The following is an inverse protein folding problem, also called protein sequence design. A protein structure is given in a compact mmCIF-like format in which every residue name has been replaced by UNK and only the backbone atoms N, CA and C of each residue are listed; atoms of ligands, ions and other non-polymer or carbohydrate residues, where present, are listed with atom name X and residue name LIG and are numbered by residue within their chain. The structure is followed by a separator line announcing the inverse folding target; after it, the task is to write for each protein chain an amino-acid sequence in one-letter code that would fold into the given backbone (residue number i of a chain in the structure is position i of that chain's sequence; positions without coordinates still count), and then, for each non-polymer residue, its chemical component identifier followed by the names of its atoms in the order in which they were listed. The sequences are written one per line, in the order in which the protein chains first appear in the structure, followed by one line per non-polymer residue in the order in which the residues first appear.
data_IF_130816027564
#
_entry.id   IF_130816027564
#
_cell.length_a   1.000
_cell.length_b   1.000
_cell.length_c   1.000
_cell.angle_alpha   90.00
_cell.angle_beta   90.00
_cell.angle_gamma   90.00
#
_symmetry.space_group_name_H-M   'P 1'
#
loop_
_entity.id
_entity.type
_entity.pdbx_description
1 polymer ?
#
# COMPACT_ATOMS: atom_id res chain seq x y z
N UNK A 1 3.95 17.72 12.46
CA UNK A 1 4.40 16.78 11.65
C UNK A 1 2.74 15.89 11.75
N UNK A 2 2.25 15.83 10.98
CA UNK A 2 1.41 14.78 10.53
C UNK A 2 1.30 13.58 10.55
N UNK A 3 0.23 12.41 10.79
CA UNK A 3 0.45 10.86 10.83
C UNK A 3 -0.47 10.44 9.43
N UNK A 4 -0.28 10.21 8.47
CA UNK A 4 -1.54 9.12 7.96
C UNK A 4 -1.30 7.59 8.31
N UNK A 5 -2.10 7.04 8.40
CA UNK A 5 -2.20 5.84 8.90
C UNK A 5 -2.85 4.61 7.32
N UNK A 6 -2.18 3.82 7.25
CA UNK A 6 -2.24 2.93 6.24
C UNK A 6 -2.77 1.28 6.87
N UNK A 7 -2.91 1.05 7.84
CA UNK A 7 -3.12 -0.03 8.42
C UNK A 7 -4.42 -0.38 7.37
N UNK A 8 -5.19 0.02 7.68
CA UNK A 8 -6.44 -0.36 5.86
C UNK A 8 -6.40 -0.74 4.82
N UNK A 9 -5.31 0.12 4.63
CA UNK A 9 -4.68 -0.14 3.09
C UNK A 9 -3.44 -1.28 2.59
N UNK A 10 -2.44 -0.67 2.99
CA UNK A 10 -1.11 -1.24 3.24
C UNK A 10 -1.02 -2.22 4.19
N UNK A 11 -1.66 -2.32 5.81
CA UNK A 11 -1.84 -3.52 6.27
C UNK A 11 -2.37 -4.74 5.35
N UNK A 12 -3.51 -4.40 4.77
CA UNK A 12 -4.15 -5.78 4.28
C UNK A 12 -3.65 -6.33 3.15
N UNK A 13 -2.36 -5.59 2.56
CA UNK A 13 -1.34 -6.09 1.75
C UNK A 13 -0.55 -7.47 2.14
N UNK A 14 -0.81 -7.02 3.53
CA UNK A 14 0.47 -8.28 4.32
C UNK A 14 -0.17 -9.39 4.07
N UNK A 15 0.80 -10.71 3.82
CA UNK A 15 0.30 -11.94 4.18
C UNK A 15 -0.05 -12.02 5.02
N UNK A 16 -1.35 -12.96 5.27
CA UNK A 16 -2.21 -13.50 6.71
C UNK A 16 -2.59 -12.45 7.03
N UNK A 17 -3.21 -11.25 6.39
CA UNK A 17 -3.61 -10.00 7.17
C UNK A 17 -4.95 -10.00 6.62
N UNK A 18 -6.02 -9.88 7.22
CA UNK A 18 -7.45 -9.93 6.75
C UNK A 18 -8.08 -9.10 7.75
N UNK A 19 -9.13 -7.51 6.78
CA UNK A 19 -9.91 -7.53 8.22
C UNK A 19 -10.91 -7.10 7.57
N UNK A 20 -11.93 -8.05 7.69
CA UNK A 20 -13.73 -7.89 7.87
C UNK A 20 -14.25 -6.41 7.83
N UNK A 21 -15.22 -6.16 7.04
CA UNK A 21 -15.11 -4.81 6.78
C UNK A 21 -16.51 -4.09 8.27
N UNK A 22 -16.52 -4.94 9.27
CA UNK A 22 -16.79 -4.76 10.71
C UNK A 22 -15.81 -4.19 11.52
N UNK A 23 -14.90 -4.85 11.23
CA UNK A 23 -13.06 -4.94 11.61
C UNK A 23 -12.73 -3.59 11.28
N UNK A 24 -12.85 -3.39 9.63
CA UNK A 24 -12.54 -2.23 8.89
C UNK A 24 -13.29 -0.56 9.68
N UNK A 25 -14.72 -0.74 10.05
CA UNK A 25 -15.09 0.33 10.59
C UNK A 25 -14.43 0.91 12.09
N UNK A 26 -14.39 -0.45 12.96
CA UNK A 26 -14.07 -0.13 13.86
C UNK A 26 -12.68 0.74 14.44
N UNK A 27 -11.78 0.24 13.40
CA UNK A 27 -9.95 0.57 13.46
C UNK A 27 -10.20 1.76 12.88
N UNK A 28 -11.15 2.21 11.97
CA UNK A 28 -11.00 3.96 11.30
C UNK A 28 -11.77 4.48 12.70
N UNK A 29 -12.80 4.17 13.51
CA UNK A 29 -13.28 5.05 14.52
C UNK A 29 -12.25 5.19 15.40
N UNK A 30 -11.52 3.90 16.17
CA UNK A 30 -10.10 4.07 16.92
C UNK A 30 -8.93 4.79 16.41
N UNK A 31 -8.42 5.27 14.98
CA UNK A 31 -7.56 6.09 14.78
C UNK A 31 -8.04 6.98 14.59
N UNK A 32 -9.21 7.09 14.26
CA UNK A 32 -9.96 8.90 14.38
C UNK A 32 -9.70 9.24 15.92
N UNK A 33 -10.15 8.52 16.68
CA UNK A 33 -10.44 8.94 18.15
C UNK A 33 -8.87 9.15 18.86
N UNK A 34 -7.62 8.72 18.05
CA UNK A 34 -6.22 8.17 18.21
C UNK A 34 -6.05 10.49 18.36
N UNK A 35 -6.22 10.32 17.27
CA UNK A 35 -6.48 12.03 16.11
C UNK A 35 -5.89 11.69 15.01
N UNK A 36 -5.54 11.03 14.61
CA UNK A 36 -4.59 10.67 13.28
C UNK A 36 -4.90 11.37 11.99
N UNK A 37 -4.06 12.36 11.01
CA UNK A 37 -4.25 13.29 10.56
C UNK A 37 -4.93 12.71 9.47
N UNK A 38 -4.67 11.85 9.02
CA UNK A 38 -5.66 10.94 7.16
C UNK A 38 -5.60 9.09 7.35
N UNK A 39 -6.65 8.82 7.51
CA UNK A 39 -6.55 7.40 7.44
C UNK A 39 -6.56 6.97 6.10
N UNK A 40 -5.77 6.24 5.11
CA UNK A 40 -6.01 5.56 3.77
C UNK A 40 -6.71 4.41 4.12
N UNK A 41 -8.44 4.39 3.70
CA UNK A 41 -9.34 3.41 3.74
C UNK A 41 -9.05 2.30 2.70
N UNK A 42 -7.98 2.27 1.49
CA UNK A 42 -7.91 1.31 0.54
C UNK A 42 -7.75 2.15 -0.72
N UNK A 43 -7.65 0.35 -1.48
CA UNK A 43 -7.97 0.82 -3.14
C UNK A 43 -9.37 -0.09 -3.99
N UNK A 44 -9.85 1.10 -3.66
CA UNK A 44 -11.52 0.52 -4.14
C UNK A 44 -11.95 0.00 -5.55
N UNK A 45 -11.08 0.11 -6.39
CA UNK A 45 -10.63 -0.60 -7.85
C UNK A 45 -10.25 -2.08 -7.41
N UNK A 46 -9.57 -2.44 -6.25
CA UNK A 46 -8.88 -3.60 -6.32
C UNK A 46 -10.00 -5.02 -5.88
N UNK A 47 -10.74 -4.97 -5.26
CA UNK A 47 -12.11 -5.82 -5.38
C UNK A 47 -13.36 -5.23 -4.84
N UNK A 48 -14.15 -6.11 -5.04
CA UNK A 48 -15.71 -5.36 -4.77
C UNK A 48 -15.74 -5.19 -2.99
N UNK A 49 -15.27 -6.58 -2.35
CA UNK A 49 -15.38 -5.86 -0.39
C UNK A 49 -14.61 -4.73 0.36
N UNK A 50 -13.54 -4.18 -1.03
CA UNK A 50 -12.62 -2.69 -0.30
C UNK A 50 -13.56 -1.65 -0.71
N UNK A 51 -14.54 -1.82 -1.79
CA UNK A 51 -15.13 -1.08 -2.34
C UNK A 51 -16.16 -0.59 -1.50
N UNK A 52 -16.64 -1.65 -0.54
CA UNK A 52 -17.80 -1.94 -0.07
C UNK A 52 -17.37 -1.26 1.45
N UNK A 53 -16.31 -1.99 1.77
CA UNK A 53 -15.52 -1.08 3.33
C UNK A 53 -15.36 0.62 2.95
N UNK A 54 -14.93 0.43 1.71
CA UNK A 54 -14.81 2.21 1.84
C UNK A 54 -16.08 3.02 1.72
N UNK A 55 -17.21 2.68 1.45
CA UNK A 55 -18.41 3.08 1.12
C UNK A 55 -18.80 3.38 2.76
N UNK A 56 -18.37 2.24 3.68
CA UNK A 56 -18.93 1.99 5.11
C UNK A 56 -18.24 3.15 5.36
N UNK A 57 -17.04 3.36 5.73
CA UNK A 57 -16.33 3.67 5.90
C UNK A 57 -15.96 5.45 6.23
N UNK A 58 -16.52 5.13 4.57
CA UNK A 58 -16.77 7.03 4.75
C UNK A 58 -18.31 7.50 4.71
N UNK A 59 -19.08 6.67 5.53
CA UNK A 59 -20.04 7.04 5.65
C UNK A 59 -20.38 7.32 7.37
N UNK A 60 -19.29 7.02 8.23
CA UNK A 60 -18.97 7.50 9.17
C UNK A 60 -18.86 8.72 9.85
N UNK A 61 -18.98 9.74 11.14
CA UNK A 61 -18.35 10.77 11.38
C UNK A 61 -17.13 11.03 12.07
N UNK A 62 -16.06 10.64 10.89
CA UNK A 62 -14.93 10.59 11.18
C UNK A 62 -14.31 12.01 11.10
N UNK A 63 -13.22 13.09 12.46
CA UNK A 63 -12.47 14.33 12.07
C UNK A 63 -11.39 13.91 11.21
N UNK A 64 -10.56 12.64 11.11
CA UNK A 64 -9.50 12.16 9.66
C UNK A 64 -9.50 12.18 8.66
N UNK A 65 -8.95 12.76 8.09
CA UNK A 65 -9.29 12.91 6.46
C UNK A 65 -8.94 11.59 5.59
N UNK A 66 -9.98 11.46 5.15
CA UNK A 66 -9.88 10.05 4.51
C UNK A 66 -9.83 10.02 2.83
N UNK A 67 -8.37 9.08 2.61
CA UNK A 67 -7.75 9.01 1.37
C UNK A 67 -7.78 8.01 1.31
N UNK A 68 -8.07 7.44 -0.45
CA UNK A 68 -7.90 6.14 -1.07
C UNK A 68 -6.91 6.12 -2.11
N UNK A 69 -6.45 4.63 -2.37
CA UNK A 69 -5.60 4.82 -3.64
C UNK A 69 -6.21 4.60 -4.58
N UNK A 70 -5.49 5.30 -5.90
CA UNK A 70 -6.10 4.83 -7.04
C UNK A 70 -4.95 5.09 -8.50
N UNK A 71 -4.89 4.01 -9.16
CA UNK A 71 -4.04 3.97 -10.36
C UNK A 71 -4.31 4.97 -11.17
N UNK A 72 -3.12 5.96 -12.08
CA UNK A 72 -3.06 6.70 -12.82
C UNK A 72 -4.19 6.28 -14.01
N UNK A 73 -5.51 6.10 -13.25
CA UNK A 73 -6.66 5.68 -14.94
C UNK A 73 -7.67 6.76 -14.42
N UNK A 74 -8.44 6.87 -15.05
CA UNK A 74 -9.62 7.96 -14.87
C UNK A 74 -11.52 7.39 -14.52
N UNK A 75 -11.02 6.24 -14.27
CA UNK A 75 -12.49 5.94 -13.96
C UNK A 75 -12.21 5.60 -12.34
N UNK A 76 -10.69 4.63 -12.32
CA UNK A 76 -10.60 4.70 -10.72
C UNK A 76 -10.83 6.05 -9.89
N UNK A 77 -9.82 7.04 -10.59
CA UNK A 77 -9.77 8.57 -9.74
C UNK A 77 -11.66 8.59 -9.90
N UNK A 78 -12.58 9.13 -10.63
CA UNK A 78 -13.48 9.11 -10.81
C UNK A 78 -14.51 8.26 -9.28
N UNK A 79 -14.61 6.90 -9.54
CA UNK A 79 -14.85 5.93 -8.32
C UNK A 79 -14.67 6.42 -7.38
N UNK A 80 -13.30 6.99 -6.52
CA UNK A 80 -12.92 7.71 -5.40
C UNK A 80 -13.58 8.84 -5.03
N UNK A 81 -14.14 9.74 -6.02
CA UNK A 81 -14.99 10.79 -5.88
C UNK A 81 -16.79 10.44 -5.81
N UNK A 82 -17.28 8.95 -6.32
CA UNK A 82 -18.20 9.02 -5.90
C UNK A 82 -18.17 8.44 -5.08
N UNK A 83 -17.31 7.92 -4.39
CA UNK A 83 -17.53 7.25 -2.80
C UNK A 83 -17.59 7.72 -1.96
N UNK A 84 -17.73 9.48 -2.13
CA UNK A 84 -18.02 10.32 -1.31
C UNK A 84 -16.45 10.84 -0.72
N UNK A 85 -15.26 10.98 -1.30
CA UNK A 85 -13.64 11.00 -0.39
C UNK A 85 -13.38 12.23 -0.91
N UNK A 86 -12.62 13.14 -0.39
CA UNK A 86 -12.56 14.46 -0.44
C UNK A 86 -11.22 14.29 -0.98
N UNK A 87 -10.05 13.06 -0.92
CA UNK A 87 -8.84 12.88 -0.90
C UNK A 87 -8.35 11.40 -2.09
N UNK A 88 -7.65 11.61 -2.86
CA UNK A 88 -7.39 10.64 -3.82
C UNK A 88 -5.67 10.76 -3.41
N UNK A 89 -5.14 9.38 -3.24
CA UNK A 89 -3.49 9.36 -3.44
C UNK A 89 -3.72 8.33 -4.86
N UNK A 90 -2.28 9.15 -5.77
CA UNK A 90 -2.37 8.89 -6.93
C UNK A 90 -0.26 8.46 -6.79
N UNK A 91 -0.08 7.43 -7.30
CA UNK A 91 1.17 6.87 -7.50
C UNK A 91 2.21 6.60 -8.67
N UNK A 92 3.05 6.24 -8.56
CA UNK A 92 3.54 6.13 -9.93
C UNK A 92 5.17 6.07 -9.72
N UNK A 93 6.11 5.26 -10.30
CA UNK A 93 7.58 5.38 -10.33
C UNK A 93 7.59 6.07 -11.45
N UNK A 94 8.88 6.35 -11.40
CA UNK A 94 10.02 7.28 -12.67
C UNK A 94 11.17 6.25 -12.70
N UNK A 95 11.72 5.82 -12.04
CA UNK A 95 13.25 4.99 -12.37
C UNK A 95 12.76 4.06 -13.36
N UNK A 96 13.98 3.44 -13.97
CA UNK A 96 14.24 2.83 -15.02
C UNK A 96 13.65 1.12 -14.80
N UNK A 97 13.43 1.11 -13.44
CA UNK A 97 12.33 -0.45 -13.20
C UNK A 97 11.30 -0.05 -13.52
N UNK A 98 10.18 0.92 -13.14
CA UNK A 98 9.09 1.34 -13.37
C UNK A 98 8.73 1.68 -14.92
N UNK A 99 9.70 2.59 -15.46
CA UNK A 99 9.88 2.43 -16.92
C UNK A 99 9.73 1.30 -17.59
N UNK A 100 10.52 0.14 -17.21
CA UNK A 100 10.97 -1.02 -17.95
C UNK A 100 9.03 -1.95 -17.29
N UNK A 101 8.49 -2.03 -16.23
CA UNK A 101 7.25 -2.56 -16.02
C UNK A 101 6.28 -1.98 -16.83
N UNK A 102 6.13 -0.59 -16.74
CA UNK A 102 5.12 -0.14 -17.45
C UNK A 102 5.47 -0.44 -19.24
N UNK A 103 6.26 -0.62 -19.16
CA UNK A 103 6.78 -0.77 -20.74
C UNK A 103 6.53 0.71 -21.68
N UNK A 104 6.92 1.94 -20.93
CA UNK A 104 6.51 3.06 -21.03
C UNK A 104 8.07 4.09 -21.33
N UNK A 105 7.91 5.39 -21.98
CA UNK A 105 8.83 6.00 -21.98
C UNK A 105 8.74 7.20 -20.63
N UNK A 106 9.56 7.83 -19.85
CA UNK A 106 9.49 8.90 -19.16
C UNK A 106 8.33 9.95 -19.69
N UNK A 107 8.86 10.13 -20.84
CA UNK A 107 7.75 11.43 -21.16
C UNK A 107 6.21 10.65 -21.23
N UNK A 108 5.90 9.65 -21.81
CA UNK A 108 4.59 8.92 -21.50
C UNK A 108 4.04 8.59 -19.84
N UNK A 109 5.06 8.46 -19.04
CA UNK A 109 4.58 8.42 -17.67
C UNK A 109 4.12 9.65 -17.10
N UNK A 110 5.37 10.93 -17.16
CA UNK A 110 4.77 12.14 -17.01
C UNK A 110 3.36 12.46 -17.89
N UNK A 111 3.74 12.51 -18.32
CA UNK A 111 2.03 12.56 -19.62
C UNK A 111 0.38 11.81 -18.53
N UNK A 112 1.08 10.62 -18.16
CA UNK A 112 -0.16 10.19 -17.57
C UNK A 112 -0.25 10.67 -16.26
N UNK A 113 0.83 10.86 -15.52
CA UNK A 113 0.54 11.44 -14.06
C UNK A 113 0.07 13.05 -14.23
N UNK A 114 0.50 13.89 -15.11
CA UNK A 114 -0.15 14.77 -15.40
C UNK A 114 -1.69 14.80 -15.51
N UNK A 115 -2.14 14.38 -16.65
CA UNK A 115 -3.67 13.97 -17.42
C UNK A 115 -4.11 13.50 -15.30
N UNK A 116 -3.85 12.59 -15.20
CA UNK A 116 -4.59 11.83 -13.75
C UNK A 116 -4.62 13.14 -12.18
N UNK A 117 -3.77 13.79 -12.21
CA UNK A 117 -3.70 15.18 -11.58
C UNK A 117 -4.55 15.72 -12.00
N UNK A 118 -4.57 16.49 -13.09
CA UNK A 118 -5.34 17.48 -13.33
C UNK A 118 -7.21 17.16 -13.64
N UNK A 119 -7.20 15.69 -13.84
CA UNK A 119 -8.06 15.01 -13.76
C UNK A 119 -8.87 15.37 -12.23
N UNK A 120 -8.23 14.47 -11.14
CA UNK A 120 -8.14 14.69 -10.17
C UNK A 120 -8.75 16.15 -9.19
N UNK A 121 -8.22 16.87 -9.75
CA UNK A 121 -8.28 18.31 -9.60
C UNK A 121 -9.61 18.89 -10.35
N UNK A 122 -9.63 18.50 -11.49
CA UNK A 122 -11.36 18.90 -12.06
C UNK A 122 -12.07 18.03 -11.17
N UNK A 123 -12.67 16.95 -10.84
CA UNK A 123 -13.25 16.41 -9.97
C UNK A 123 -13.37 17.07 -8.32
N UNK A 124 -12.88 18.39 -7.85
CA UNK A 124 -12.60 18.77 -6.95
C UNK A 124 -11.58 18.13 -5.96
N UNK A 125 -11.00 17.15 -6.34
CA UNK A 125 -10.37 15.94 -5.29
C UNK A 125 -9.06 17.25 -4.80
N UNK A 126 -8.74 16.45 -3.72
CA UNK A 126 -7.47 17.19 -3.22
C UNK A 126 -6.52 15.61 -3.77
N UNK A 127 -5.38 15.90 -3.88
CA UNK A 127 -4.34 14.90 -4.64
C UNK A 127 -2.97 14.79 -3.61
N UNK A 128 -2.98 13.60 -3.16
CA UNK A 128 -1.53 13.29 -2.47
C UNK A 128 -0.87 12.08 -3.67
N UNK A 129 -0.13 12.98 -4.38
CA UNK A 129 0.78 11.89 -5.26
C UNK A 129 2.14 10.92 -4.19
N UNK A 130 2.10 10.10 -4.73
CA UNK A 130 3.36 9.14 -4.10
C UNK A 130 4.77 8.95 -5.64
N UNK A 131 5.58 8.94 -5.08
CA UNK A 131 6.23 8.59 -5.95
C UNK A 131 6.90 7.32 -5.68
N UNK A 132 6.46 6.64 -6.34
CA UNK A 132 6.73 5.30 -5.96
C UNK A 132 8.50 4.93 -6.15
N UNK A 133 8.93 3.80 -5.61
CA UNK A 133 10.32 3.79 -5.45
C UNK A 133 11.23 4.90 -5.55
N UNK A 134 11.09 5.96 -5.01
CA UNK A 134 11.55 7.15 -4.79
C UNK A 134 13.13 7.15 -4.30
N UNK A 135 13.58 6.06 -3.84
CA UNK A 135 15.04 5.99 -3.05
C UNK A 135 15.98 5.59 -3.83
N UNK A 136 15.43 4.70 -4.88
CA UNK A 136 16.01 4.12 -6.19
C UNK A 136 15.78 5.13 -7.36
N UNK A 137 15.35 6.55 -7.47
CA UNK A 137 15.24 7.45 -8.43
C UNK A 137 16.26 8.08 -8.41
N UNK A 138 16.58 8.41 -9.17
CA UNK A 138 17.58 10.29 -9.90
C UNK A 138 17.07 11.12 -8.70
N UNK A 139 17.88 11.48 -7.90
CA UNK A 139 17.66 13.00 -7.37
C UNK A 139 16.69 14.23 -8.21
N UNK A 140 17.78 14.27 -9.15
CA UNK A 140 17.46 15.67 -10.06
C UNK A 140 15.80 15.00 -10.96
N UNK A 141 15.65 14.18 -11.08
CA UNK A 141 14.65 13.76 -11.79
C UNK A 141 13.40 13.59 -10.65
N UNK A 142 13.24 12.92 -9.62
CA UNK A 142 12.79 13.33 -8.11
C UNK A 142 12.42 15.07 -8.15
N UNK A 143 13.35 15.75 -8.03
CA UNK A 143 12.58 17.47 -7.99
C UNK A 143 12.06 17.88 -9.01
N UNK A 144 12.38 17.59 -10.20
CA UNK A 144 11.93 18.19 -11.46
C UNK A 144 10.38 17.07 -11.28
N UNK A 145 10.35 16.24 -10.63
CA UNK A 145 8.82 15.83 -10.78
C UNK A 145 7.71 16.50 -9.80
N UNK A 146 8.66 16.23 -8.53
CA UNK A 146 7.69 17.18 -7.81
C UNK A 146 7.35 18.88 -8.11
N UNK A 147 8.50 19.60 -8.64
CA UNK A 147 8.08 20.63 -8.82
C UNK A 147 7.31 20.61 -9.82
N UNK A 148 7.34 19.76 -10.99
CA UNK A 148 6.22 19.94 -11.66
C UNK A 148 4.77 19.64 -11.62
N UNK A 149 4.89 18.65 -10.45
CA UNK A 149 3.51 17.94 -9.61
C UNK A 149 2.79 19.28 -8.76
N UNK A 150 3.80 20.31 -8.33
CA UNK A 150 3.33 21.40 -7.69
C UNK A 150 2.43 22.28 -8.42
N UNK A 151 3.09 22.92 -9.40
CA UNK A 151 2.77 23.70 -10.69
C UNK A 151 1.62 22.86 -11.24
N UNK A 152 1.20 21.56 -11.48
CA UNK A 152 0.06 21.25 -11.57
C UNK A 152 -0.95 21.23 -9.77
N UNK A 153 -0.64 21.69 -9.04
CA UNK A 153 -1.71 21.72 -7.71
C UNK A 153 -1.85 20.37 -7.06
N UNK A 154 -0.93 19.58 -6.97
CA UNK A 154 -1.20 18.36 -6.15
C UNK A 154 -0.52 18.98 -4.63
N UNK A 155 -1.51 18.69 -3.85
CA UNK A 155 -2.03 19.37 -2.40
C UNK A 155 -1.03 18.47 -1.47
N UNK A 156 -0.48 17.29 -1.76
CA UNK A 156 0.91 16.86 -0.94
C UNK A 156 1.13 15.74 -1.98
N UNK A 157 2.82 15.85 -1.53
CA UNK A 157 3.74 15.13 -2.37
C UNK A 157 4.67 14.43 -1.23
N UNK A 158 4.21 12.96 -1.93
CA UNK A 158 5.02 11.30 -0.96
C UNK A 158 6.32 10.93 -1.66
N UNK A 159 7.42 10.54 -0.56
CA UNK A 159 8.88 10.12 -0.77
C UNK A 159 8.59 8.40 -0.62
N UNK A 160 8.33 7.13 -1.56
CA UNK A 160 8.00 6.40 -0.95
C UNK A 160 9.53 5.56 -1.10
N UNK A 161 10.11 4.75 -0.05
CA UNK A 161 11.42 4.05 -0.21
C UNK A 161 10.62 2.35 0.05
N UNK A 162 10.16 2.17 -0.78
CA UNK A 162 9.22 1.26 -1.45
C UNK A 162 9.63 -0.26 -1.09
N UNK A 163 10.92 -0.06 -1.38
CA UNK A 163 11.83 -1.63 -1.30
C UNK A 163 12.69 -1.28 0.60
N UNK A 164 12.56 -0.43 1.15
CA UNK A 164 13.16 -0.18 2.20
C UNK A 164 14.85 -0.78 2.16
N UNK A 165 15.40 -0.06 1.19
CA UNK A 165 16.69 0.51 0.79
C UNK A 165 17.36 1.78 1.78
N UNK A 166 16.73 2.87 1.74
CA UNK A 166 17.25 4.10 2.23
C UNK A 166 17.77 3.81 4.29
N UNK A 167 18.67 4.85 4.06
CA UNK A 167 19.37 5.27 5.30
C UNK A 167 19.46 6.61 5.60
N UNK A 168 18.97 6.40 7.27
CA UNK A 168 19.23 8.21 7.78
C UNK A 168 20.02 9.05 6.72
N UNK A 169 21.52 8.35 6.56
CA UNK A 169 22.42 9.61 5.88
C UNK A 169 21.68 9.59 4.34
N UNK A 170 20.82 9.36 3.51
CA UNK A 170 20.69 8.86 2.38
C UNK A 170 18.93 10.54 2.35
N UNK A 171 18.21 9.80 3.24
CA UNK A 171 17.55 10.75 3.79
C UNK A 171 17.72 11.97 4.53
N UNK A 172 18.95 12.34 5.06
CA UNK A 172 19.47 13.77 5.03
C UNK A 172 20.08 13.75 4.31
N UNK A 173 20.79 13.58 2.92
CA UNK A 173 21.21 13.90 1.85
C UNK A 173 20.24 14.13 0.84
N UNK A 174 19.21 13.73 1.02
CA UNK A 174 17.64 13.91 -0.15
C UNK A 174 17.34 15.45 0.34
N UNK A 175 17.35 16.06 1.53
CA UNK A 175 17.09 17.48 2.31
C UNK A 175 17.22 18.08 1.11
N UNK A 176 19.22 17.74 1.02
CA UNK A 176 19.97 19.01 0.58
C UNK A 176 19.76 19.00 -1.04
N UNK A 177 19.42 17.91 -1.75
CA UNK A 177 18.86 17.71 -2.96
C UNK A 177 17.54 18.10 -3.44
N UNK A 178 16.80 18.77 -1.98
CA UNK A 178 15.46 19.35 -3.04
C UNK A 178 15.41 20.96 -2.41
N UNK A 179 16.63 21.14 -1.84
CA UNK A 179 16.47 22.75 -1.86
C UNK A 179 16.32 23.61 -2.90
N UNK A 180 15.33 24.27 -2.49
CA UNK A 180 14.93 25.41 -3.64
C UNK A 180 14.18 24.88 -4.58
N UNK A 181 14.09 23.36 -4.78
CA UNK A 181 12.81 23.08 -5.25
C UNK A 181 11.27 22.85 -3.99
N UNK A 182 11.54 22.39 -3.63
CA UNK A 182 10.44 21.86 -2.35
C UNK A 182 11.23 21.88 -1.10
N UNK A 183 10.20 22.27 -0.01
CA UNK A 183 10.83 22.28 1.20
C UNK A 183 10.06 21.09 2.06
N UNK A 184 11.27 20.35 2.59
CA UNK A 184 11.30 19.26 3.16
C UNK A 184 9.71 18.60 4.08
N UNK A 185 9.51 20.15 4.55
CA UNK A 185 8.11 20.41 5.42
C UNK A 185 6.64 20.07 4.61
N UNK A 186 7.27 20.13 3.36
CA UNK A 186 5.86 19.59 2.92
C UNK A 186 5.59 18.49 1.71
N UNK A 187 7.26 17.60 2.44
CA UNK A 187 6.88 15.87 1.69
C UNK A 187 6.41 15.56 2.93
N UNK A 188 5.56 14.48 2.59
CA UNK A 188 4.98 13.22 2.80
C UNK A 188 6.24 11.86 3.22
N UNK A 189 6.41 10.95 3.78
CA UNK A 189 7.19 9.80 3.64
C UNK A 189 7.14 8.41 4.06
N UNK A 190 6.89 7.31 3.47
CA UNK A 190 6.40 6.22 3.04
C UNK A 190 7.54 5.07 3.30
N UNK A 191 8.03 4.42 4.70
CA UNK A 191 9.24 3.68 4.77
C UNK A 191 8.98 2.34 4.93
N UNK A 192 9.39 1.39 3.65
CA UNK A 192 8.87 -0.14 4.07
C UNK A 192 10.63 -0.56 5.17
N UNK A 193 10.49 -2.09 5.55
CA UNK A 193 10.82 -2.00 6.51
C UNK A 193 11.72 -3.20 6.68
N UNK A 194 11.91 -3.52 5.25
CA UNK A 194 12.79 -4.79 4.97
C UNK A 194 14.30 -5.29 4.63
N UNK A 195 14.61 -3.74 5.44
CA UNK A 195 16.12 -4.14 5.92
C UNK A 195 16.23 -3.51 7.60
N UNK A 196 15.20 -3.43 7.98
CA UNK A 196 15.30 -3.08 9.45
C UNK A 196 15.49 -1.54 9.77
N UNK A 197 14.97 -0.33 8.77
CA UNK A 197 15.71 0.88 8.99
C UNK A 197 14.08 2.29 8.78
N UNK A 198 12.96 1.20 8.47
CA UNK A 198 11.22 2.42 8.59
C UNK A 198 11.52 3.17 9.41
N UNK A 199 11.64 3.05 10.74
CA UNK A 199 12.08 3.72 12.39
C UNK A 199 12.88 4.56 12.17
N UNK A 200 14.01 4.36 12.55
CA UNK A 200 15.36 5.25 12.17
C UNK A 200 15.12 5.86 10.86
N UNK A 201 14.48 5.88 9.86
CA UNK A 201 14.50 7.00 8.29
C UNK A 201 13.30 7.62 8.94
N UNK A 202 12.06 7.18 9.35
CA UNK A 202 11.21 8.46 9.47
C UNK A 202 11.72 9.49 10.79
N UNK A 203 12.20 8.55 12.08
CA UNK A 203 12.73 9.97 13.06
C UNK A 203 13.83 10.77 12.84
N UNK A 204 14.59 10.44 11.29
CA UNK A 204 15.23 11.28 10.96
C UNK A 204 14.78 12.13 9.84
N UNK A 205 13.70 11.65 9.26
CA UNK A 205 13.14 12.78 8.61
C UNK A 205 11.98 13.56 9.13
N UNK A 206 11.80 13.00 10.29
CA UNK A 206 10.76 13.95 11.18
C UNK A 206 11.84 15.28 11.72
N UNK A 207 13.01 14.73 12.43
CA UNK A 207 14.13 15.91 12.44
C UNK A 207 14.39 17.01 11.59
N UNK A 208 14.09 16.22 10.43
CA UNK A 208 14.54 17.28 8.81
C UNK A 208 13.73 17.78 8.90
N UNK A 209 12.39 17.64 9.68
CA UNK A 209 10.99 18.69 9.10
C UNK A 209 10.02 17.98 8.65
N UNK A 210 9.83 16.97 8.03
CA UNK A 210 9.00 16.14 7.13
C UNK A 210 7.67 16.77 7.50
N UNK A 211 6.85 16.68 7.45
CA UNK A 211 5.15 16.59 7.29
C UNK A 211 4.50 16.23 7.66
N UNK A 212 4.71 15.06 7.27
CA UNK A 212 3.81 13.35 7.01
C UNK A 212 4.59 12.74 7.19
N UNK A 213 4.53 11.61 8.09
CA UNK A 213 4.62 10.36 8.50
C UNK A 213 4.00 8.64 7.94
N UNK A 214 3.94 8.01 7.15
CA UNK A 214 2.98 6.93 6.89
C UNK A 214 3.64 6.37 7.48
N UNK A 215 2.10 5.66 8.50
CA UNK A 215 2.65 4.49 9.74
C UNK A 215 1.40 3.38 9.51
N UNK A 216 1.33 2.55 10.14
CA UNK A 216 0.74 1.26 10.41
C UNK A 216 0.36 0.56 12.08
N UNK A 217 -0.48 0.12 12.12
CA UNK A 217 -0.74 -0.80 13.77
C UNK A 217 0.35 -1.37 13.53
N UNK A 218 1.00 -2.35 14.24
CA UNK A 218 2.12 -3.05 14.47
C UNK A 218 3.12 -2.94 13.17
N UNK A 219 3.49 -2.05 12.44
CA UNK A 219 3.94 -2.01 11.90
C UNK A 219 3.76 -2.73 10.26
N UNK A 220 2.68 -3.41 10.53
CA UNK A 220 1.80 -4.16 9.19
C UNK A 220 2.01 -3.77 7.84
N UNK A 221 2.17 -4.37 6.75
CA UNK A 221 2.18 -4.12 5.24
C UNK A 221 2.90 -4.93 4.83
N UNK A 222 3.06 -4.92 3.39
CA UNK A 222 3.87 -5.55 2.15
C UNK A 222 5.07 -5.96 2.71
N UNK A 223 5.70 -7.40 2.24
CA UNK A 223 6.58 -7.81 2.95
C UNK A 223 7.13 -7.77 4.63
N UNK A 224 7.58 -7.17 4.71
CA UNK A 224 8.60 -6.97 6.14
C UNK A 224 7.64 -5.90 6.70
N UNK A 225 6.58 -5.28 6.28
CA UNK A 225 5.68 -3.91 6.51
C UNK A 225 6.42 -2.40 6.60
N UNK A 226 5.81 -1.41 7.83
CA UNK A 226 5.84 -0.13 7.59
C UNK A 226 6.62 0.36 9.11
N UNK A 227 6.55 1.71 9.19
CA UNK A 227 6.81 2.21 10.69
C UNK A 227 5.45 1.81 11.39
N UNK A 228 6.01 1.35 12.24
CA UNK A 228 4.63 0.97 13.39
C UNK A 228 4.03 2.23 14.24
N UNK A 229 3.45 2.65 14.18
CA UNK A 229 2.46 3.73 14.38
C UNK A 229 2.85 3.95 16.20
N UNK A 230 2.60 2.75 17.10
CA UNK A 230 3.16 2.67 18.28
C UNK A 230 4.38 3.13 18.77
N UNK A 231 5.27 2.50 17.87
CA UNK A 231 7.14 3.45 18.01
C UNK A 231 7.29 4.79 17.87
N UNK A 232 6.61 5.85 17.02
CA UNK A 232 6.56 6.87 16.68
C UNK A 232 5.64 7.35 17.63
N UNK A 233 4.68 7.04 18.34
CA UNK A 233 4.28 7.58 19.46
C UNK A 233 4.99 7.87 21.01
N UNK A 234 5.42 6.44 21.24
CA UNK A 234 6.35 5.74 22.21
C UNK A 234 7.72 7.02 21.78
N UNK A 235 8.34 7.19 20.98
CA UNK A 235 9.28 8.12 20.48
C UNK A 235 9.41 9.38 20.73
N UNK A 236 7.95 10.16 20.25
CA UNK A 236 7.53 10.94 20.80
C UNK A 236 6.88 11.51 21.89
N UNK A 237 6.43 10.54 22.69
CA UNK A 237 6.52 10.82 24.21
C UNK A 237 7.75 10.91 24.88
N UNK A 238 8.96 10.25 24.96
CA UNK A 238 9.71 9.86 25.11
C UNK A 238 11.00 11.63 24.87
N UNK A 239 9.95 12.36 24.20
CA UNK A 239 11.03 13.81 23.96
C UNK A 239 11.57 13.70 22.46
N UNK A 240 11.30 12.98 21.32
CA UNK A 240 11.73 12.68 20.20
C UNK A 240 11.43 13.97 19.68
N UNK A 241 12.98 14.40 19.06
CA UNK A 241 13.04 15.61 18.29
C UNK A 241 11.90 16.27 17.18
N UNK A 242 11.01 17.50 17.22
CA UNK A 242 10.20 17.73 16.01
C UNK A 242 8.87 17.67 16.83
N UNK A 243 8.51 17.07 17.34
CA UNK A 243 7.05 16.16 17.20
C UNK A 243 6.06 16.85 18.44
N UNK A 244 6.33 18.43 18.80
CA UNK A 244 5.46 19.52 18.84
C UNK A 244 4.02 19.15 18.61
N UNK A 245 3.69 18.23 17.20
CA UNK A 245 2.30 17.96 17.51
C UNK A 245 1.95 16.57 17.17
N UNK A 246 2.79 15.22 16.90
CA UNK A 246 2.68 14.44 17.49
C UNK A 246 2.10 14.14 19.14
N UNK A 247 2.58 14.75 20.21
CA UNK A 247 2.01 15.00 21.82
C UNK A 247 0.88 15.32 21.61
N UNK A 248 -0.26 15.50 20.64
CA UNK A 248 -1.50 15.66 20.76
C UNK A 248 -2.43 14.60 20.05
N UNK A 249 -1.73 13.62 19.92
CA UNK A 249 -2.72 11.94 19.26
C UNK A 249 -2.90 11.58 21.36
N UNK A 250 -3.79 11.18 21.31
CA UNK A 250 -4.65 10.38 21.93
C UNK A 250 -4.23 8.49 22.12
N UNK A 251 -3.43 8.24 23.33
CA UNK A 251 -2.70 6.68 22.92
C UNK A 251 -3.17 5.72 23.80
N UNK A 252 -4.86 6.28 24.04
CA UNK A 252 -5.47 5.22 25.25
C UNK A 252 -6.20 3.97 24.12
N UNK A 253 -6.99 4.71 23.25
CA UNK A 253 -7.78 3.88 22.02
C UNK A 253 -6.39 2.75 21.51
N UNK A 254 -4.91 2.75 21.50
CA UNK A 254 -3.90 2.49 20.49
C UNK A 254 -4.04 0.94 21.02
N UNK A 255 -4.34 0.48 22.24
CA UNK A 255 -4.44 -0.94 22.79
C UNK A 255 -5.59 -1.69 21.99
N UNK A 256 -6.95 -0.69 21.77
CA UNK A 256 -7.78 -1.81 21.47
C UNK A 256 -7.68 -1.52 19.69
N UNK A 257 -6.99 -1.02 18.84
CA UNK A 257 -6.44 -1.41 17.41
C UNK A 257 -5.73 -2.12 17.43
N UNK A 258 -4.29 -2.30 18.20
CA UNK A 258 -3.80 -3.09 18.39
C UNK A 258 -4.21 -4.80 18.56
N UNK A 259 -4.92 -4.89 19.26
CA UNK A 259 -5.98 -6.60 19.54
C UNK A 259 -6.94 -7.09 18.36
N UNK A 260 -7.75 -5.73 17.23
CA UNK A 260 -8.34 -5.69 16.45
C UNK A 260 -7.48 -6.20 15.21
N UNK A 261 -6.33 -5.35 15.26
CA UNK A 261 -4.67 -6.24 13.97
C UNK A 261 -4.26 -7.21 14.39
N UNK A 262 -4.38 -7.66 15.60
CA UNK A 262 -3.33 -8.92 16.19
C UNK A 262 -5.08 -10.28 15.57
N UNK A 263 -5.96 -9.90 16.29
CA UNK A 263 -7.17 -10.60 15.88
C UNK A 263 -7.60 -10.97 14.59
N UNK A 264 -7.01 -10.09 13.40
CA UNK A 264 -7.10 -9.82 12.29
C UNK A 264 -5.95 -11.13 11.23
N UNK A 265 -4.90 -11.23 12.32
CA UNK A 265 -3.81 -11.89 11.86
C UNK A 265 -3.84 -13.63 11.61
N UNK A 266 -3.48 -14.08 10.35
CA UNK A 266 -3.51 -16.26 10.55
C UNK A 266 -2.01 -15.71 10.50
N UNK A 267 -1.25 -16.11 11.69
CA UNK A 267 -0.01 -16.38 12.08
C UNK A 267 0.64 -17.01 11.29
N UNK A 268 0.24 -18.57 10.82
CA UNK A 268 1.01 -19.60 9.84
C UNK A 268 1.78 -18.63 8.68
N UNK A 269 0.40 -18.22 8.07
CA UNK A 269 0.77 -16.96 6.95
C UNK A 269 1.89 -15.80 7.46
N UNK A 270 1.64 -15.24 8.38
CA UNK A 270 2.39 -14.03 8.90
C UNK A 270 3.33 -13.99 9.12
N UNK A 271 4.18 -14.73 9.34
CA UNK A 271 5.35 -15.64 9.65
C UNK A 271 6.36 -15.75 8.10
N UNK A 272 5.48 -16.33 7.00
CA UNK A 272 6.00 -15.90 5.84
C UNK A 272 5.99 -14.98 5.43
N UNK A 273 5.37 -13.85 5.70
CA UNK A 273 5.27 -12.64 4.47
C UNK A 273 6.46 -11.95 4.15
N UNK A 274 7.60 -12.22 4.97
CA UNK A 274 8.99 -11.31 3.76
C UNK A 274 9.18 -11.64 2.68
N UNK A 275 8.78 -12.66 2.31
CA UNK A 275 8.97 -12.84 0.66
C UNK A 275 7.67 -13.42 0.06
N UNK A 276 6.94 -13.04 0.68
CA UNK A 276 5.22 -13.17 0.06
C UNK A 276 4.69 -12.09 -0.31
N UNK A 277 4.44 -11.87 -1.79
CA UNK A 277 3.96 -11.35 -2.56
C UNK A 277 2.57 -11.16 -3.05
N UNK A 278 1.02 -10.64 -1.95
CA UNK A 278 0.49 -10.31 -2.76
C UNK A 278 -0.45 -9.58 -2.85
N UNK A 279 -0.03 -8.08 -3.45
CA UNK A 279 -0.53 -7.24 -4.47
C UNK A 279 -0.34 -7.55 -5.71
N UNK A 280 -1.16 -7.08 -6.47
CA UNK A 280 -1.16 -7.77 -8.28
C UNK A 280 0.25 -7.19 -8.82
N UNK A 281 0.30 -5.63 -7.66
CA UNK A 281 1.34 -4.57 -8.55
C UNK A 281 2.66 -5.33 -8.60
N UNK A 282 2.64 -5.70 -7.38
CA UNK A 282 4.24 -6.17 -6.77
C UNK A 282 4.50 -7.67 -7.71
N UNK A 283 3.77 -8.57 -7.38
CA UNK A 283 3.41 -9.99 -8.47
C UNK A 283 3.66 -9.58 -9.64
N UNK A 284 3.29 -8.58 -10.07
CA UNK A 284 3.80 -8.10 -12.07
C UNK A 284 5.05 -7.81 -11.89
N UNK A 285 5.18 -6.85 -10.74
CA UNK A 285 6.74 -6.21 -11.28
C UNK A 285 8.02 -7.69 -10.70
N UNK A 286 7.37 -8.20 -9.81
CA UNK A 286 8.41 -9.55 -9.50
C UNK A 286 7.70 -10.73 -10.62
N UNK A 287 7.71 -10.71 -11.36
CA UNK A 287 7.07 -11.74 -12.33
C UNK A 287 8.33 -10.89 -13.52
N UNK A 288 8.46 -9.87 -13.77
CA UNK A 288 9.30 -9.48 -14.64
C UNK A 288 10.66 -9.02 -14.14
N UNK A 289 10.78 -8.85 -13.21
CA UNK A 289 12.14 -8.61 -12.30
C UNK A 289 12.12 -8.51 -10.73
N UNK A 290 12.60 -9.59 -10.39
CA UNK A 290 12.39 -9.59 -8.42
C UNK A 290 12.88 -8.29 -8.20
N UNK A 291 14.03 -7.87 -8.48
CA UNK A 291 14.78 -6.47 -7.60
C UNK A 291 13.78 -5.26 -7.95
N UNK A 292 12.97 -5.34 -8.47
CA UNK A 292 11.67 -4.28 -8.35
C UNK A 292 11.00 -4.22 -7.12
N UNK A 293 10.84 -5.44 -6.31
CA UNK A 293 10.30 -5.19 -5.04
C UNK A 293 10.53 -6.31 -3.36
N UNK A 294 11.83 -7.14 -4.22
CA UNK A 294 13.09 -7.34 -3.31
C UNK A 294 14.10 -6.76 -3.41
N UNK A 295 14.59 -6.28 -1.82
CA UNK A 295 16.08 -5.86 -1.85
C UNK A 295 16.73 -6.73 -1.74
N UNK A 296 16.53 -7.98 -1.26
CA UNK A 296 17.39 -9.10 -1.12
C UNK A 296 16.94 -10.35 -1.50
N UNK A 297 17.87 -11.08 -2.65
CA UNK A 297 17.33 -12.61 -2.64
C UNK A 297 16.89 -13.32 -1.82
N UNK A 298 15.69 -14.13 -1.27
CA UNK A 298 15.18 -14.62 -0.29
C UNK A 298 16.02 -16.33 0.09
N UNK A 299 16.58 -16.61 -1.40
CA UNK A 299 17.28 -17.49 -1.24
C UNK A 299 18.76 -17.06 -0.33
N UNK A 300 19.30 -15.83 -0.29
CA UNK A 300 20.21 -15.82 0.52
C UNK A 300 19.75 -15.64 2.46
N UNK A 301 18.79 -15.73 2.90
CA UNK A 301 18.34 -16.16 4.19
C UNK A 301 17.33 -17.13 4.10
N UNK A 302 17.58 -18.31 3.29
CA UNK A 302 17.01 -20.17 3.46
C UNK A 302 15.65 -19.53 3.38
N UNK A 303 15.13 -18.90 2.31
CA UNK A 303 13.82 -18.80 2.06
C UNK A 303 13.26 -18.81 0.77
N UNK A 304 11.69 -18.82 0.71
CA UNK A 304 11.82 -19.04 -1.33
C UNK A 304 10.71 -17.44 -1.57
N UNK A 305 10.51 -17.15 -2.43
CA UNK A 305 9.68 -15.75 -2.91
C UNK A 305 8.79 -16.72 -3.27
N UNK A 306 7.32 -16.36 -2.55
CA UNK A 306 5.67 -16.61 -2.59
C UNK A 306 5.06 -15.63 -3.65
N UNK A 307 3.91 -16.07 -4.25
CA UNK A 307 3.44 -15.68 -4.57
C UNK A 307 1.52 -15.80 -4.30
N UNK A 308 1.02 -14.90 -3.63
CA UNK A 308 -0.22 -15.31 -2.87
C UNK A 308 -1.46 -15.51 -3.81
N UNK A 309 -2.35 -15.90 -4.27
CA UNK A 309 -3.15 -15.99 -5.05
C UNK A 309 -4.47 -15.17 -3.58
N UNK A 310 -4.84 -13.73 -4.18
CA UNK A 310 -5.71 -13.71 -3.62
C UNK A 310 -6.86 -12.71 -4.17
N UNK A 311 -8.13 -11.98 -3.39
CA UNK A 311 -8.61 -10.86 -3.62
C UNK A 311 -8.03 -9.40 -4.47
N UNK A 312 -6.52 -9.76 -4.12
CA UNK A 312 -6.01 -8.21 -4.75
C UNK A 312 -5.19 -8.74 -6.18
N UNK A 313 -5.00 -10.02 -6.17
CA UNK A 313 -4.26 -10.75 -7.37
C UNK A 313 -4.83 -9.62 -8.79
N UNK A 314 -3.75 -9.07 -10.03
CA UNK A 314 -4.33 -8.96 -10.92
C UNK A 314 -4.15 -10.08 -12.39
N UNK A 315 -4.23 -9.58 -13.34
CA UNK A 315 -4.75 -10.75 -14.88
C UNK A 315 -2.72 -10.82 -14.72
N UNK A 316 -1.89 -10.13 -14.29
CA UNK A 316 -0.69 -10.70 -14.85
C UNK A 316 -0.22 -11.85 -13.85
N UNK A 317 -0.76 -11.78 -12.53
CA UNK A 317 -0.32 -12.73 -11.63
C UNK A 317 -0.99 -14.04 -11.95
N UNK A 318 -1.94 -14.16 -12.25
CA UNK A 318 -3.36 -15.08 -12.30
C UNK A 318 -2.59 -16.20 -13.37
N UNK A 319 -2.20 -14.89 -14.86
CA UNK A 319 -1.90 -15.70 -15.86
C UNK A 319 -0.53 -16.43 -15.48
N UNK A 320 0.20 -15.82 -14.88
CA UNK A 320 1.50 -16.59 -14.49
C UNK A 320 1.35 -17.98 -13.52
N UNK A 321 0.22 -17.50 -12.60
CA UNK A 321 -0.15 -18.90 -11.77
C UNK A 321 -0.68 -19.82 -12.69
N UNK A 322 -1.66 -19.86 -13.69
CA UNK A 322 -2.41 -20.91 -14.37
C UNK A 322 -1.84 -20.99 -15.30
N UNK A 323 -0.28 -20.75 -16.00
CA UNK A 323 0.73 -21.49 -16.74
C UNK A 323 1.19 -22.65 -15.84
N UNK A 324 1.34 -22.08 -14.43
CA UNK A 324 2.31 -22.96 -13.72
C UNK A 324 1.51 -24.63 -13.85
N UNK A 325 -0.04 -24.43 -13.37
CA UNK A 325 -1.09 -25.42 -13.19
C UNK A 325 -1.06 -25.96 -14.82
N UNK A 326 -0.90 -25.61 -15.98
CA UNK A 326 -1.06 -26.49 -16.89
C UNK A 326 -2.90 -26.09 -17.59
N UNK A 327 -3.14 -24.57 -17.02
CA UNK A 327 -4.65 -24.41 -17.07
C UNK A 327 -4.92 -23.24 -18.33
N UNK A 328 -5.49 -23.47 -19.13
CA UNK A 328 -5.90 -22.70 -20.14
C UNK A 328 -6.16 -20.94 -19.86
N UNK A 329 -5.27 -19.77 -20.35
CA UNK A 329 -5.31 -18.51 -19.54
C UNK A 329 -5.90 -18.02 -20.91
N UNK A 330 -6.79 -18.16 -21.99
CA UNK A 330 -8.07 -17.78 -22.53
C UNK A 330 -8.08 -16.55 -21.85
N UNK A 331 -8.86 -14.93 -22.01
CA UNK A 331 -9.23 -13.90 -22.04
C UNK A 331 -10.48 -14.49 -20.98
N UNK A 332 -11.62 -14.95 -21.66
CA UNK A 332 -12.54 -15.60 -20.68
C UNK A 332 -12.47 -16.00 -19.76
N UNK A 333 -11.85 -17.06 -19.91
CA UNK A 333 -11.44 -17.90 -18.63
C UNK A 333 -10.33 -17.36 -17.04
N UNK A 334 -9.90 -16.98 -17.91
CA UNK A 334 -8.80 -15.92 -16.96
C UNK A 334 -9.96 -14.74 -15.97
N UNK A 335 -10.63 -13.80 -16.92
CA UNK A 335 -11.59 -13.12 -16.09
C UNK A 335 -12.68 -13.79 -15.16
N UNK A 336 -13.35 -14.96 -15.89
CA UNK A 336 -13.92 -15.81 -14.77
C UNK A 336 -13.41 -16.22 -13.65
N UNK A 337 -12.03 -16.59 -13.41
CA UNK A 337 -11.15 -17.53 -12.35
C UNK A 337 -10.87 -15.93 -11.60
N UNK A 338 -11.10 -15.41 -12.11
CA UNK A 338 -10.10 -13.69 -11.36
C UNK A 338 -11.21 -12.88 -10.83
N UNK A 339 -12.50 -13.03 -11.46
CA UNK A 339 -14.35 -12.51 -11.16
C UNK A 339 -14.28 -13.70 -9.49
N UNK A 340 -14.10 -14.87 -9.55
CA UNK A 340 -14.40 -15.67 -8.62
C UNK A 340 -13.39 -15.11 -7.55
N UNK A 341 -12.02 -15.73 -7.68
CA UNK A 341 -11.32 -14.64 -6.51
C UNK A 341 -11.25 -13.79 -5.89
N UNK A 342 -12.09 -12.73 -6.58
CA UNK A 342 -12.34 -11.55 -5.89
C UNK A 342 -13.32 -10.96 -5.28
N UNK A 343 -14.35 -12.22 -5.59
CA UNK A 343 -15.42 -12.20 -4.43
C UNK A 343 -14.86 -13.50 -2.99
N UNK A 344 -14.42 -13.66 -3.37
CA UNK A 344 -13.55 -14.72 -2.27
C UNK A 344 -12.65 -13.54 -1.02
N UNK A 345 -14.05 -13.58 -0.61
CA UNK A 345 -13.25 -12.20 0.88
C UNK A 345 -12.04 -12.36 1.63
N UNK A 346 -12.07 -14.14 1.42
CA UNK A 346 -10.52 -14.59 2.45
C UNK A 346 -9.62 -15.41 1.87
N UNK A 347 -9.64 -15.59 0.68
CA UNK A 347 -9.06 -16.19 -0.25
C UNK A 347 -7.43 -15.70 0.17
N UNK A 348 -6.37 -16.50 0.39
CA UNK A 348 -5.19 -16.43 0.76
C UNK A 348 -4.34 -17.52 0.96
N UNK A 349 -4.17 -18.25 -0.46
CA UNK A 349 -3.49 -19.57 -0.85
C UNK A 349 -1.87 -19.00 -1.59
N UNK A 350 -0.61 -19.60 -0.85
CA UNK A 350 0.45 -19.31 -1.81
C UNK A 350 1.52 -20.80 -1.78
N UNK A 351 0.94 -21.84 -1.12
CA UNK A 351 1.53 -23.21 -1.43
C UNK A 351 0.89 -23.99 -2.15
N UNK A 352 1.79 -24.71 -3.29
CA UNK A 352 1.76 -25.24 -4.73
C UNK A 352 -0.14 -25.90 -4.76
N UNK A 353 0.03 -27.00 -3.71
CA UNK A 353 -0.53 -27.48 -3.16
C UNK A 353 -2.25 -27.01 -2.86
N UNK A 354 -2.02 -25.89 -2.24
CA UNK A 354 -3.40 -25.66 -2.12
C UNK A 354 -3.86 -24.61 -3.18
N UNK A 355 -2.92 -23.78 -3.72
CA UNK A 355 -3.44 -23.79 -5.32
C UNK A 355 -3.75 -24.29 -6.59
N UNK A 356 -3.00 -25.53 -6.08
CA UNK A 356 -3.64 -26.77 -7.23
C UNK A 356 -4.83 -27.51 -7.13
N UNK A 357 -5.17 -27.39 -5.40
CA UNK A 357 -6.75 -27.67 -5.77
C UNK A 357 -7.47 -27.05 -5.41
N UNK A 358 -7.36 -25.86 -4.90
CA UNK A 358 -8.15 -24.90 -5.49
C UNK A 358 -8.75 -24.42 -6.80
N UNK A 359 -7.54 -24.38 -7.98
CA UNK A 359 -7.69 -24.59 -9.14
C UNK A 359 -8.37 -25.62 -9.88
N UNK A 360 -8.31 -26.73 -9.60
CA UNK A 360 -9.10 -27.98 -10.07
C UNK A 360 -10.69 -28.30 -10.32
N UNK A 361 -11.56 -26.94 -9.46
CA UNK A 361 -12.63 -26.29 -9.59
C UNK A 361 -13.08 -25.58 -11.00
N UNK A 362 -11.89 -25.32 -11.71
CA UNK A 362 -12.45 -24.75 -13.02
C UNK A 362 -11.38 -25.56 -14.23
N UNK A 363 -11.18 -26.28 -14.11
CA UNK A 363 -10.88 -27.52 -15.07
C UNK A 363 -12.10 -28.77 -15.67
N UNK A 364 -13.19 -28.48 -14.46
CA UNK A 364 -13.84 -29.48 -14.45
C UNK A 364 -14.85 -28.89 -14.85
N UNK A 365 -15.13 -27.49 -15.58
CA UNK A 365 -16.25 -26.85 -15.18
C UNK A 365 -17.43 -26.79 -14.89
N UNK A 366 -17.53 -27.57 -13.49
CA UNK A 366 -18.35 -27.36 -12.35
C UNK A 366 -18.75 -26.23 -11.61
N UNK A 367 -19.71 -25.46 -11.72
CA UNK A 367 -19.79 -24.39 -10.96
C UNK A 367 -19.54 -24.85 -9.60
N UNK A 368 -19.13 -24.39 -8.70
CA UNK A 368 -18.82 -24.63 -7.27
C UNK A 368 -19.74 -23.78 -6.61
N UNK A 369 -20.70 -24.58 -5.16
CA UNK A 369 -20.90 -23.35 -3.94
C UNK A 369 -20.20 -22.69 -3.48
N UNK A 370 -20.44 -21.58 -3.30
CA UNK A 370 -19.46 -20.53 -2.52
C UNK A 370 -18.98 -20.91 -0.81
N UNK A 371 -18.18 -21.48 -0.71
CA UNK A 371 -17.81 -21.83 0.66
C UNK A 371 -16.58 -22.44 1.04
N UNK A 372 -15.37 -22.52 0.30
CA UNK A 372 -14.52 -22.70 0.85
C UNK A 372 -14.32 -21.79 2.18
N UNK A 373 -14.79 -22.64 3.76
CA UNK A 373 -14.59 -22.11 4.67
C UNK A 373 -13.27 -22.67 5.14
N UNK A 374 -11.85 -21.49 4.72
CA UNK A 374 -10.91 -21.90 5.49
C UNK A 374 -11.03 -22.08 6.91
N UNK A 375 -10.29 -23.39 7.68
CA UNK A 375 -10.58 -23.49 8.81
C UNK A 375 -9.64 -22.24 9.70
N UNK A 376 -10.76 -21.04 10.38
CA UNK A 376 -10.19 -20.19 11.07
C UNK A 376 -10.39 -20.98 12.45
N UNK A 377 -9.64 -21.37 13.77
CA UNK A 377 -9.85 -21.66 14.96
C UNK A 377 -9.07 -22.99 15.07
N UNK A 378 -8.07 -23.07 15.60
CA UNK A 378 -8.00 -23.44 17.27
C UNK A 378 -6.92 -22.99 17.52
#
# INVERSE_FOLDING_TARGET
MEILDTTLREGEQCYGVFFPIETKKKLACVLDEMGVDFIEVGHPAAAPSIRQAVVEIAALPLNSRLIAHARLDKAEIRMVRELGLAWVGLFSGINTLSLKRYGLTRREVYERISASVLYAKELGLSVRFTCEDASRTDRNELADLYGHLKELGADRLSYADTVGTDTPARIASLQKSLVGVLPFDTLHFHFHNDLGRAFPNAVTAIGLGAQCIDASILGIGERAGLVALEDLLAWSKNGGAGTKKIGCYRIEPLKLAQELVSESINRRHFEQRAFAHKSGLHIHGILQDPVSYEPVDPTLSGHHRAIVLSKLMGRAGLRSVLSRFGIEDNDRNLMRILDQIKSEEFLELAEAQEIGDYLEQFRSGISVPSGYRTHAGT
#
